data_IF_965951559052
#
_entry.id   IF_965951559052
#
_cell.length_a   1.000
_cell.length_b   1.000
_cell.length_c   1.000
_cell.angle_alpha   90.00
_cell.angle_beta   90.00
_cell.angle_gamma   90.00
#
_symmetry.space_group_name_H-M   'P 1'
#
loop_
_entity.id
_entity.type
_entity.pdbx_description
1 polymer ?
#
# COMPACT_ATOMS: atom_id res chain seq x y z
N UNK A 1 7.40 17.46 -16.00
CA UNK A 1 7.20 18.49 -16.93
C UNK A 1 6.55 18.88 -18.26
N UNK A 2 5.67 18.95 -18.89
CA UNK A 2 4.56 19.29 -19.76
C UNK A 2 4.98 18.36 -20.71
N UNK A 3 6.51 17.80 -21.67
CA UNK A 3 6.77 17.20 -22.07
C UNK A 3 6.20 15.53 -21.15
N UNK A 4 6.25 15.66 -20.04
CA UNK A 4 6.11 14.08 -19.47
C UNK A 4 4.71 13.67 -19.15
N UNK A 5 4.25 14.94 -18.89
CA UNK A 5 2.82 14.99 -19.13
C UNK A 5 1.90 14.73 -20.27
N UNK A 6 2.36 15.07 -21.33
CA UNK A 6 1.52 14.68 -22.15
C UNK A 6 1.83 13.54 -23.10
N UNK A 7 2.72 12.72 -22.31
CA UNK A 7 3.41 11.43 -22.36
C UNK A 7 2.43 10.37 -21.62
N UNK A 8 2.47 10.77 -20.31
CA UNK A 8 1.25 9.98 -19.63
C UNK A 8 -0.16 10.15 -20.33
N UNK A 9 -0.44 11.00 -20.47
CA UNK A 9 -1.83 11.51 -21.09
C UNK A 9 -1.86 10.52 -22.66
N UNK A 10 -0.37 10.46 -23.48
CA UNK A 10 -1.06 9.47 -24.47
C UNK A 10 -0.91 8.45 -24.17
N UNK A 11 -0.09 7.73 -23.01
CA UNK A 11 -0.39 7.00 -22.41
C UNK A 11 -1.79 6.09 -22.16
N UNK A 12 -2.64 7.16 -21.30
CA UNK A 12 -3.89 6.87 -20.51
C UNK A 12 -4.70 6.84 -22.04
N UNK A 13 -4.86 7.78 -22.89
CA UNK A 13 -5.85 7.77 -23.91
C UNK A 13 -5.66 6.67 -25.07
N UNK A 14 -4.42 6.07 -25.43
CA UNK A 14 -4.14 4.41 -25.78
C UNK A 14 -4.92 3.14 -25.16
N UNK A 15 -4.70 3.26 -23.51
CA UNK A 15 -5.50 2.23 -22.90
C UNK A 15 -7.12 2.27 -23.17
N UNK A 16 -7.61 3.79 -22.86
CA UNK A 16 -9.08 4.29 -22.54
C UNK A 16 -9.11 5.65 -23.70
N UNK A 17 -9.57 5.59 -24.99
CA UNK A 17 -9.68 6.88 -25.30
C UNK A 17 -10.60 7.72 -25.36
N UNK A 18 -11.58 7.17 -24.36
CA UNK A 18 -12.67 7.94 -23.66
C UNK A 18 -12.77 8.21 -22.19
N UNK A 19 -11.97 7.82 -21.24
CA UNK A 19 -11.70 8.45 -20.10
C UNK A 19 -11.21 10.44 -20.53
N UNK A 20 -11.88 10.89 -18.97
CA UNK A 20 -11.91 11.95 -18.94
C UNK A 20 -10.33 12.38 -18.03
N UNK A 21 -9.28 12.99 -18.49
CA UNK A 21 -8.31 13.00 -17.56
C UNK A 21 -7.94 14.80 -17.03
N UNK A 22 -8.07 14.66 -15.82
CA UNK A 22 -7.69 16.06 -14.72
C UNK A 22 -6.26 15.90 -14.63
N UNK A 23 -5.74 16.73 -14.70
CA UNK A 23 -4.49 17.12 -14.16
C UNK A 23 -4.29 17.73 -13.01
N UNK A 24 -3.98 17.19 -11.73
CA UNK A 24 -3.84 17.58 -10.09
C UNK A 24 -2.49 17.19 -9.72
N UNK A 25 -2.83 18.30 -8.16
CA UNK A 25 -1.79 17.84 -7.22
C UNK A 25 -2.63 17.39 -6.42
N UNK A 26 -2.10 16.43 -5.50
CA UNK A 26 -2.36 15.60 -4.57
C UNK A 26 -3.70 14.97 -4.83
N UNK A 27 -3.95 15.07 -6.02
CA UNK A 27 -5.39 14.66 -6.31
C UNK A 27 -6.68 15.59 -5.81
N UNK A 28 -6.34 16.64 -5.70
CA UNK A 28 -7.48 17.86 -5.46
C UNK A 28 -8.18 18.12 -7.03
N UNK A 29 -9.31 17.89 -6.72
CA UNK A 29 -10.33 17.82 -7.43
C UNK A 29 -11.82 18.19 -7.29
N UNK A 30 -12.78 19.26 -7.61
CA UNK A 30 -14.09 19.51 -7.36
C UNK A 30 -14.73 18.30 -7.57
N UNK A 31 -15.44 17.52 -6.30
CA UNK A 31 -16.44 16.79 -6.03
C UNK A 31 -16.90 16.12 -7.26
N UNK A 32 -17.74 16.67 -7.47
CA UNK A 32 -19.10 16.78 -8.63
C UNK A 32 -18.28 16.56 -10.19
N UNK A 33 -16.86 16.95 -10.44
CA UNK A 33 -16.17 16.41 -11.06
C UNK A 33 -16.00 14.82 -11.39
N UNK A 34 -16.06 13.78 -10.37
CA UNK A 34 -15.83 12.66 -9.87
C UNK A 34 -17.07 11.64 -9.42
N UNK A 35 -17.81 12.03 -8.46
CA UNK A 35 -19.14 11.94 -8.26
C UNK A 35 -20.24 12.17 -8.82
N UNK A 36 -20.98 11.91 -8.94
CA UNK A 36 -22.72 11.20 -9.99
C UNK A 36 -22.26 11.83 -10.92
N UNK A 37 -21.25 11.66 -12.05
CA UNK A 37 -21.29 12.24 -13.20
C UNK A 37 -21.93 11.61 -14.39
N UNK A 38 -22.64 10.88 -14.38
CA UNK A 38 -23.72 9.55 -14.98
C UNK A 38 -23.03 9.05 -16.06
N UNK A 39 -21.63 8.95 -15.98
CA UNK A 39 -20.98 8.37 -17.39
C UNK A 39 -20.63 7.13 -16.91
N UNK A 40 -20.99 6.66 -16.11
CA UNK A 40 -21.08 4.56 -16.09
C UNK A 40 -22.51 4.32 -16.71
N UNK A 41 -21.85 3.47 -17.72
CA UNK A 41 -22.88 2.97 -18.24
C UNK A 41 -23.30 1.03 -18.07
N UNK A 42 -24.07 0.83 -17.61
CA UNK A 42 -23.49 -0.82 -17.13
C UNK A 42 -23.98 -1.73 -18.39
N UNK A 43 -24.70 -1.27 -19.33
CA UNK A 43 -24.95 -2.07 -20.57
C UNK A 43 -23.46 -1.81 -21.56
N UNK A 44 -23.06 -1.07 -21.66
CA UNK A 44 -22.16 -0.58 -22.19
C UNK A 44 -20.64 -1.29 -21.45
N UNK A 45 -20.31 -1.62 -20.23
CA UNK A 45 -19.41 -2.18 -20.00
C UNK A 45 -20.10 -3.76 -19.85
N UNK A 46 -20.91 -4.00 -19.93
CA UNK A 46 -20.95 -5.28 -20.04
C UNK A 46 -20.69 -6.13 -21.19
N UNK A 47 -20.38 -5.05 -22.48
CA UNK A 47 -20.32 -5.53 -23.80
C UNK A 47 -18.93 -5.53 -24.11
N UNK A 48 -17.73 -4.64 -22.84
CA UNK A 48 -16.43 -4.61 -23.27
C UNK A 48 -16.18 -6.14 -22.86
N UNK A 49 -15.47 -6.49 -24.45
CA UNK A 49 -14.22 -7.67 -24.18
C UNK A 49 -13.79 -8.42 -23.14
N UNK A 50 -13.08 -7.83 -22.60
CA UNK A 50 -12.69 -7.98 -21.18
C UNK A 50 -13.48 -8.04 -19.72
N UNK A 51 -14.83 -7.60 -19.63
CA UNK A 51 -15.60 -8.18 -18.66
C UNK A 51 -15.97 -8.99 -18.60
N UNK A 52 -16.29 -9.87 -19.68
CA UNK A 52 -17.38 -11.14 -19.54
C UNK A 52 -15.57 -12.34 -19.20
N UNK A 53 -14.55 -11.88 -19.82
CA UNK A 53 -13.32 -12.93 -19.36
C UNK A 53 -13.22 -12.49 -18.22
N UNK A 54 -13.07 -11.47 -17.46
CA UNK A 54 -12.70 -11.70 -15.95
C UNK A 54 -14.01 -11.95 -14.98
N UNK A 55 -14.83 -12.44 -15.54
CA UNK A 55 -15.87 -12.81 -14.92
C UNK A 55 -15.78 -14.33 -14.95
N UNK A 56 -15.63 -15.15 -16.10
CA UNK A 56 -15.35 -16.72 -16.17
C UNK A 56 -14.25 -17.09 -16.09
N UNK A 57 -13.11 -16.56 -16.26
CA UNK A 57 -11.65 -16.79 -15.93
C UNK A 57 -10.84 -15.91 -15.41
N UNK A 58 -10.93 -16.43 -13.66
CA UNK A 58 -10.31 -15.23 -12.67
C UNK A 58 -8.77 -16.29 -12.89
N UNK A 59 -7.62 -16.02 -13.79
CA UNK A 59 -6.47 -16.63 -13.62
C UNK A 59 -5.99 -15.64 -12.27
N UNK A 60 -5.26 -16.57 -10.96
CA UNK A 60 -5.04 -15.70 -9.80
C UNK A 60 -3.55 -15.18 -10.60
N UNK A 61 -3.58 -13.34 -10.07
CA UNK A 61 -2.46 -12.49 -10.40
C UNK A 61 -1.08 -12.91 -10.21
N UNK A 62 -0.73 -14.01 -9.47
CA UNK A 62 0.11 -14.71 -9.13
C UNK A 62 0.69 -15.24 -10.62
N UNK A 63 -0.23 -16.05 -11.47
CA UNK A 63 0.10 -16.84 -12.40
C UNK A 63 0.18 -15.75 -13.61
N UNK A 64 -0.50 -14.68 -14.03
CA UNK A 64 -0.83 -14.31 -15.07
C UNK A 64 0.36 -13.32 -15.08
N UNK A 65 0.79 -12.56 -13.92
CA UNK A 65 1.83 -11.82 -14.14
C UNK A 65 3.04 -12.00 -13.09
N UNK A 66 3.18 -13.14 -12.52
CA UNK A 66 4.18 -13.56 -11.73
C UNK A 66 3.98 -12.60 -10.50
N UNK A 67 3.21 -11.92 -9.99
CA UNK A 67 3.64 -11.19 -8.80
C UNK A 67 2.91 -12.13 -7.72
N UNK A 68 3.93 -11.85 -6.55
CA UNK A 68 3.96 -12.28 -5.45
C UNK A 68 4.05 -11.66 -4.35
N UNK A 69 3.76 -12.14 -2.85
CA UNK A 69 3.99 -11.52 -2.10
C UNK A 69 4.73 -11.90 -0.91
N UNK A 70 5.50 -11.52 0.32
CA UNK A 70 6.69 -11.25 0.77
C UNK A 70 6.01 -10.97 2.52
N UNK A 71 5.75 -11.54 3.37
CA UNK A 71 5.62 -10.99 4.76
C UNK A 71 6.95 -10.77 6.04
N UNK A 72 7.62 -9.67 5.93
CA UNK A 72 8.35 -10.21 7.23
C UNK A 72 8.40 -9.41 8.42
N UNK A 73 8.32 -10.23 9.70
CA UNK A 73 7.99 -10.25 10.86
C UNK A 73 8.72 -10.53 11.35
N UNK A 74 8.81 -9.82 12.48
CA UNK A 74 10.16 -9.73 13.39
C UNK A 74 9.72 -8.58 14.86
N UNK A 75 10.11 -9.35 15.77
CA UNK A 75 9.87 -8.71 17.58
C UNK A 75 11.49 -8.45 17.53
N UNK A 76 12.25 -7.85 17.26
CA UNK A 76 13.58 -6.97 17.60
C UNK A 76 13.28 -5.66 16.56
N UNK A 77 13.53 -4.84 17.09
CA UNK A 77 13.40 -3.32 16.71
C UNK A 77 14.92 -3.12 16.27
N UNK A 78 14.38 -2.50 14.76
CA UNK A 78 15.42 -2.23 14.20
C UNK A 78 16.62 -0.96 14.40
N UNK A 79 17.73 -1.24 13.69
CA UNK A 79 18.94 0.33 14.34
C UNK A 79 18.52 1.26 13.65
N UNK A 80 17.98 2.20 13.92
CA UNK A 80 17.63 3.30 13.18
C UNK A 80 18.55 3.57 11.79
N UNK A 81 19.86 4.18 11.83
CA UNK A 81 20.78 4.39 10.71
C UNK A 81 20.34 3.32 9.60
N UNK A 82 20.80 2.06 10.32
CA UNK A 82 20.68 0.67 9.27
C UNK A 82 19.08 0.80 8.39
N UNK A 83 18.38 0.67 9.10
CA UNK A 83 16.66 1.18 8.43
C UNK A 83 16.99 1.92 7.62
N UNK A 84 17.16 3.27 8.00
CA UNK A 84 17.28 4.32 7.10
C UNK A 84 18.00 4.20 5.67
N UNK A 85 18.90 4.01 5.71
CA UNK A 85 20.19 3.79 4.70
C UNK A 85 19.73 2.09 3.60
N UNK A 86 18.83 1.62 4.61
CA UNK A 86 18.10 0.28 3.95
C UNK A 86 16.92 0.74 2.54
N UNK A 87 15.95 2.15 3.23
CA UNK A 87 14.81 2.47 3.07
C UNK A 87 15.48 3.44 1.50
N UNK A 88 16.73 4.00 1.62
CA UNK A 88 17.44 5.12 0.30
C UNK A 88 17.87 3.68 -0.77
N UNK A 89 17.96 2.33 -0.51
CA UNK A 89 18.14 1.42 -1.60
C UNK A 89 17.12 1.39 -2.72
N UNK A 90 17.37 0.72 -3.54
CA UNK A 90 16.43 0.36 -4.96
C UNK A 90 15.71 -1.03 -4.56
N UNK A 91 15.12 -1.41 -4.49
CA UNK A 91 14.09 -2.64 -4.58
C UNK A 91 13.92 -3.60 -5.38
N UNK A 92 14.68 -3.95 -6.19
CA UNK A 92 14.09 -4.57 -7.42
C UNK A 92 13.08 -5.76 -7.37
N UNK A 93 12.37 -5.15 -8.41
CA UNK A 93 11.07 -6.22 -7.92
C UNK A 93 10.07 -6.10 -7.24
N UNK A 94 10.39 -4.62 -6.39
CA UNK A 94 9.28 -4.66 -5.42
C UNK A 94 8.60 -3.40 -6.17
N UNK A 95 7.20 -3.59 -6.09
CA UNK A 95 6.27 -3.00 -6.62
C UNK A 95 5.45 -1.86 -5.62
N UNK A 96 4.92 -2.85 -4.63
CA UNK A 96 4.67 -1.95 -3.41
C UNK A 96 5.08 -2.75 -1.84
N UNK A 97 5.17 -1.53 -0.97
CA UNK A 97 5.42 -2.06 0.45
C UNK A 97 4.63 -1.29 1.54
N UNK A 98 4.19 -2.43 2.31
CA UNK A 98 3.48 -1.25 3.54
C UNK A 98 3.39 -1.93 4.93
N UNK A 99 3.73 -1.57 5.90
CA UNK A 99 3.71 -1.93 7.25
C UNK A 99 3.77 -1.23 8.38
N UNK A 100 4.20 -1.94 9.56
CA UNK A 100 4.42 -1.00 10.57
C UNK A 100 5.97 -1.48 10.67
N UNK A 101 6.67 -0.64 11.87
CA UNK A 101 8.28 -0.70 11.66
C UNK A 101 8.19 -0.02 13.32
N UNK A 102 9.35 -0.64 13.77
CA UNK A 102 9.75 -0.35 15.30
C UNK A 102 11.34 -0.58 15.47
N UNK A 103 11.66 0.65 16.30
CA UNK A 103 12.93 1.37 16.06
C UNK A 103 13.67 1.07 17.63
N UNK A 104 14.72 1.17 17.73
CA UNK A 104 15.43 0.45 19.14
C UNK A 104 15.46 2.21 19.89
N UNK A 105 15.86 3.15 19.31
CA UNK A 105 15.45 4.30 19.64
C UNK A 105 14.43 4.56 20.07
N UNK A 106 12.83 4.31 19.89
CA UNK A 106 11.94 4.43 20.11
C UNK A 106 10.85 3.42 20.81
N UNK A 107 11.38 2.93 21.42
CA UNK A 107 10.74 1.23 21.47
C UNK A 107 8.60 1.16 22.53
N UNK A 108 8.27 2.20 22.58
CA UNK A 108 6.73 2.18 22.66
C UNK A 108 6.21 2.58 21.41
N UNK A 109 6.84 2.99 20.07
CA UNK A 109 5.80 3.58 19.54
C UNK A 109 6.36 2.88 18.02
N UNK A 110 5.23 3.04 17.67
CA UNK A 110 5.29 2.17 15.93
C UNK A 110 5.86 3.23 15.05
N UNK A 111 6.42 2.52 13.93
CA UNK A 111 6.24 3.91 12.82
C UNK A 111 5.20 2.77 11.50
N UNK A 112 5.17 3.93 11.12
CA UNK A 112 4.27 3.37 9.79
C UNK A 112 4.92 3.70 8.34
N UNK A 113 5.38 2.56 7.50
CA UNK A 113 5.94 2.50 6.17
C UNK A 113 5.11 2.15 5.01
N UNK A 114 5.19 3.12 3.60
CA UNK A 114 4.38 3.03 2.63
C UNK A 114 5.24 3.05 1.58
N UNK A 115 5.33 2.34 0.51
CA UNK A 115 6.21 2.35 -0.46
C UNK A 115 5.26 1.94 -1.73
N UNK A 116 5.42 2.87 -2.78
CA UNK A 116 4.71 2.37 -4.18
C UNK A 116 5.00 2.99 -5.62
N UNK A 117 5.89 2.07 -6.09
CA UNK A 117 6.83 2.25 -7.38
C UNK A 117 8.32 3.14 -6.29
N UNK A 118 9.01 3.86 -7.00
CA UNK A 118 9.61 4.83 -6.29
C UNK A 118 9.61 5.99 -5.16
N UNK A 119 8.02 5.95 -5.22
CA UNK A 119 7.36 6.69 -4.04
C UNK A 119 7.55 6.21 -2.22
N UNK A 120 8.08 6.81 -1.63
CA UNK A 120 8.33 5.93 -0.19
C UNK A 120 7.79 7.24 1.02
N UNK A 121 6.59 6.36 1.86
CA UNK A 121 6.62 7.08 2.82
C UNK A 121 6.77 6.58 4.12
N UNK A 122 6.68 7.01 5.43
CA UNK A 122 7.31 6.93 6.55
C UNK A 122 6.73 8.12 7.41
N UNK A 123 5.83 7.60 8.40
CA UNK A 123 5.33 8.13 9.59
C UNK A 123 5.11 7.65 11.13
N UNK A 124 4.95 8.50 12.02
CA UNK A 124 4.98 7.89 13.43
C UNK A 124 3.01 7.11 13.14
N UNK A 125 3.64 5.61 13.45
CA UNK A 125 2.49 4.95 13.78
C UNK A 125 1.50 5.12 15.40
N UNK A 126 1.84 5.68 15.62
CA UNK A 126 1.54 5.82 17.39
C UNK A 126 2.39 4.38 18.47
N UNK A 127 2.07 4.61 19.77
CA UNK A 127 2.45 3.63 20.56
C UNK A 127 1.73 2.89 20.33
N UNK A 128 2.51 1.69 20.59
CA UNK A 128 2.16 0.17 20.97
C UNK A 128 1.67 0.42 22.15
N UNK A 129 0.19 -1.11 21.50
CA UNK A 129 -0.68 -1.16 23.63
C UNK A 129 0.05 -1.62 24.73
N UNK A 130 1.22 -2.29 24.01
CA UNK A 130 2.12 -2.98 25.62
C UNK A 130 2.58 -1.85 25.76
N UNK A 131 2.37 -0.26 25.69
CA UNK A 131 3.31 0.46 25.99
C UNK A 131 1.66 1.59 26.89
N UNK A 132 0.79 1.07 27.26
CA UNK A 132 -0.48 1.99 27.39
C UNK A 132 -0.60 1.37 28.88
N UNK A 133 -1.18 2.30 29.27
CA UNK A 133 -2.09 1.58 30.76
C UNK A 133 -3.02 1.05 29.79
N UNK A 134 -3.84 -0.06 30.80
CA UNK A 134 -5.34 -0.93 30.08
C UNK A 134 -6.27 -0.17 29.57
N UNK A 135 -6.37 0.89 30.79
CA UNK A 135 -7.47 2.10 30.97
C UNK A 135 -7.57 2.54 29.33
N UNK A 136 -6.70 2.87 28.41
CA UNK A 136 -6.45 3.43 27.08
C UNK A 136 -6.88 2.13 25.87
N UNK A 137 -7.11 1.06 26.54
CA UNK A 137 -7.09 0.08 25.25
C UNK A 137 -9.14 -0.43 25.04
N UNK A 138 -8.93 -0.59 23.89
CA UNK A 138 -10.56 -0.55 22.92
C UNK A 138 -11.70 -1.61 23.92
N UNK A 139 -12.41 -2.06 24.03
CA UNK A 139 -13.33 -2.75 24.75
C UNK A 139 -13.45 -4.02 23.79
N UNK A 140 -13.08 -4.05 22.59
CA UNK A 140 -12.61 -5.08 21.46
C UNK A 140 -10.93 -5.22 21.35
N UNK A 141 -10.39 -6.28 21.96
CA UNK A 141 -9.38 -6.53 22.18
C UNK A 141 -9.20 -7.45 21.17
N UNK A 142 -10.07 -8.26 20.51
CA UNK A 142 -9.27 -9.31 19.88
C UNK A 142 -8.14 -9.16 18.87
N UNK A 143 -7.95 -7.83 17.95
CA UNK A 143 -6.68 -7.70 17.34
C UNK A 143 -5.58 -7.56 17.85
N UNK A 144 -5.64 -6.85 19.42
CA UNK A 144 -4.54 -6.99 20.29
C UNK A 144 -3.88 -8.41 20.93
N UNK A 145 -4.86 -9.30 21.11
CA UNK A 145 -4.76 -10.41 21.40
C UNK A 145 -4.05 -11.23 20.63
N UNK A 146 -4.63 -11.10 19.37
CA UNK A 146 -4.03 -11.50 18.01
C UNK A 146 -2.54 -11.60 17.72
N UNK A 147 -2.06 -10.45 18.31
CA UNK A 147 -1.02 -10.23 17.74
C UNK A 147 0.51 -10.09 19.06
N UNK A 148 -0.45 -10.58 20.42
CA UNK A 148 0.28 -10.22 21.76
C UNK A 148 1.24 -11.42 21.82
N UNK A 149 2.48 -11.45 22.43
CA UNK A 149 3.73 -12.26 22.27
C UNK A 149 4.50 -11.93 23.97
N UNK A 150 4.31 -13.21 24.91
CA UNK A 150 4.96 -12.39 26.48
C UNK A 150 6.00 -12.22 26.18
N UNK A 151 6.69 -10.90 26.94
CA UNK A 151 7.62 -10.10 26.91
C UNK A 151 7.94 -8.96 25.82
N UNK A 152 7.11 -9.14 24.75
CA UNK A 152 7.02 -8.31 23.71
C UNK A 152 5.89 -7.02 23.50
N UNK A 153 5.05 -7.95 24.24
CA UNK A 153 3.10 -7.26 23.78
C UNK A 153 3.05 -7.77 22.56
N UNK A 154 2.48 -6.47 22.10
CA UNK A 154 2.22 -6.12 20.68
C UNK A 154 3.20 -5.68 19.48
N UNK A 155 4.68 -5.47 20.21
CA UNK A 155 5.66 -4.48 19.55
C UNK A 155 6.07 -5.58 18.52
N UNK A 156 6.30 -4.98 17.53
CA UNK A 156 6.82 -5.84 16.52
C UNK A 156 7.14 -5.17 14.94
N UNK A 157 7.44 -5.64 14.01
CA UNK A 157 7.77 -5.06 12.71
C UNK A 157 6.97 -6.27 11.93
N UNK A 158 6.15 -5.33 10.93
CA UNK A 158 5.30 -6.50 9.81
C UNK A 158 5.40 -5.71 8.79
N UNK A 159 6.33 -5.86 7.79
CA UNK A 159 6.08 -5.20 6.79
C UNK A 159 5.67 -6.40 5.02
N UNK A 160 4.56 -5.99 4.71
CA UNK A 160 4.36 -6.85 3.56
C UNK A 160 5.05 -6.16 2.33
N UNK A 161 5.43 -6.88 1.33
CA UNK A 161 5.89 -6.73 0.06
C UNK A 161 5.27 -7.63 -1.02
N UNK A 162 5.27 -6.53 -1.76
CA UNK A 162 4.28 -7.07 -3.26
C UNK A 162 5.24 -7.12 -4.58
N UNK A 163 5.68 -7.76 -5.19
CA UNK A 163 6.19 -7.28 -6.10
C UNK A 163 6.20 -8.87 -7.74
N UNK A 164 7.22 -8.40 -8.57
CA UNK A 164 7.35 -9.93 -9.13
C UNK A 164 9.19 -10.01 -9.29
N UNK A 165 9.39 -11.23 -9.44
CA UNK A 165 10.89 -11.56 -9.41
C UNK A 165 11.87 -10.76 -7.88
N UNK A 166 10.91 -10.58 -6.97
CA UNK A 166 11.98 -9.57 -5.58
C UNK A 166 12.91 -10.84 -5.27
N UNK A 167 14.09 -10.12 -5.04
CA UNK A 167 15.04 -10.99 -4.31
C UNK A 167 15.47 -11.09 -2.90
#
# INVERSE_FOLDING_TARGET
TPDELDRVHGMIRALNAKAVIFDTINSEIPIDEVLGTGRYDPERASQHDGWLESLIEHTPETEEYGITNFVYERRIPFHPQRFFDFLQKDWPGVIRSKGIFWLATRLKMSGVWSRAGSISRHECGGYFWAALPRSYWPEDQSHIDRVWQSGNGDCRQEIVLIGCDMD
#
